data_IF_434899510375
#
_entry.id   IF_434899510375
#
_cell.length_a   1.000
_cell.length_b   1.000
_cell.length_c   1.000
_cell.angle_alpha   90.00
_cell.angle_beta   90.00
_cell.angle_gamma   90.00
#
_symmetry.space_group_name_H-M   'P 1'
#
loop_
_entity.id
_entity.type
_entity.pdbx_description
1 polymer ?
#
# COMPACT_ATOMS: atom_id res chain seq x y z
N UNK A 1 6.28 17.12 -16.19
CA UNK A 1 5.27 16.53 -15.01
C UNK A 1 5.42 16.48 -14.12
N UNK A 2 4.21 16.72 -13.00
CA UNK A 2 4.61 16.55 -11.51
C UNK A 2 4.14 15.34 -10.88
N UNK A 3 5.12 14.49 -9.91
CA UNK A 3 4.98 13.30 -9.22
C UNK A 3 3.58 13.63 -8.13
N UNK A 4 2.77 12.84 -8.28
CA UNK A 4 1.41 13.17 -6.99
C UNK A 4 1.37 12.70 -6.01
N UNK A 5 2.89 12.04 -5.61
CA UNK A 5 2.75 11.53 -3.87
C UNK A 5 4.23 13.22 -3.80
N UNK A 6 4.60 13.55 -4.22
CA UNK A 6 5.52 14.32 -3.48
C UNK A 6 5.66 15.51 -4.27
N UNK A 7 4.98 16.08 -5.20
CA UNK A 7 4.92 17.54 -5.87
C UNK A 7 6.09 17.46 -6.83
N UNK A 8 7.28 17.06 -6.82
CA UNK A 8 8.32 17.51 -7.61
C UNK A 8 8.13 17.02 -8.94
N UNK A 9 8.64 18.03 -10.09
CA UNK A 9 9.07 18.06 -11.35
C UNK A 9 9.51 16.93 -11.69
N UNK A 10 9.06 16.31 -12.99
CA UNK A 10 9.62 15.07 -13.25
C UNK A 10 9.74 15.01 -14.59
N UNK A 11 10.04 14.69 -15.11
CA UNK A 11 10.78 14.05 -16.80
C UNK A 11 9.66 13.28 -16.92
N UNK A 12 9.13 13.48 -18.56
CA UNK A 12 7.69 12.62 -18.97
C UNK A 12 8.59 11.25 -19.30
N UNK A 13 9.76 11.05 -19.63
CA UNK A 13 10.84 10.02 -19.83
C UNK A 13 10.74 8.58 -18.78
N UNK A 14 10.62 9.39 -17.65
CA UNK A 14 10.94 8.79 -16.16
C UNK A 14 9.68 7.70 -15.81
N UNK A 15 9.87 6.69 -15.64
CA UNK A 15 8.80 5.70 -15.38
C UNK A 15 8.81 5.75 -13.81
N UNK A 16 10.16 5.86 -13.17
CA UNK A 16 9.83 5.90 -11.04
C UNK A 16 10.48 7.31 -11.17
N UNK A 17 9.66 7.79 -10.02
CA UNK A 17 9.95 9.15 -9.57
C UNK A 17 11.47 9.04 -8.58
N UNK A 18 12.46 9.55 -8.81
CA UNK A 18 13.79 9.00 -8.35
C UNK A 18 13.29 9.90 -6.70
N UNK A 19 12.56 10.87 -6.47
CA UNK A 19 12.60 11.33 -4.78
C UNK A 19 11.95 10.14 -4.13
N UNK A 20 10.54 9.20 -5.23
CA UNK A 20 9.71 8.58 -4.06
C UNK A 20 9.57 7.40 -4.23
N UNK A 21 10.58 7.18 -5.11
CA UNK A 21 10.81 5.33 -5.49
C UNK A 21 9.65 4.70 -5.70
N UNK A 22 8.41 5.58 -6.41
CA UNK A 22 7.26 4.50 -6.91
C UNK A 22 7.36 4.65 -8.34
N UNK A 23 6.84 3.45 -8.77
CA UNK A 23 6.44 3.86 -10.32
C UNK A 23 5.02 4.20 -10.90
N UNK A 24 5.37 5.07 -12.15
CA UNK A 24 4.41 5.80 -12.52
C UNK A 24 3.61 4.69 -12.46
N UNK A 25 2.12 4.73 -12.43
CA UNK A 25 1.17 3.73 -12.54
C UNK A 25 0.48 4.60 -14.02
N UNK A 26 1.46 4.64 -15.20
CA UNK A 26 0.85 4.97 -16.67
C UNK A 26 0.07 4.23 -17.01
N UNK A 27 -1.12 5.02 -17.11
CA UNK A 27 -2.81 4.06 -17.04
C UNK A 27 -2.56 2.19 -18.02
N UNK A 28 -3.21 2.02 -16.62
CA UNK A 28 -3.68 0.15 -17.22
C UNK A 28 -4.95 0.60 -17.82
N UNK A 29 -4.74 0.07 -19.41
CA UNK A 29 -5.62 -0.61 -19.99
C UNK A 29 -6.66 -1.93 -19.21
N UNK A 30 -7.19 -1.22 -18.79
CA UNK A 30 -8.50 -2.33 -18.72
C UNK A 30 -8.77 -3.19 -19.71
N UNK A 31 -8.50 -4.71 -19.91
CA UNK A 31 -9.77 -5.44 -20.53
C UNK A 31 -9.55 -7.04 -20.10
N UNK A 32 -10.22 -7.49 -19.00
CA UNK A 32 -10.39 -8.42 -18.29
C UNK A 32 -11.17 -9.07 -19.32
N UNK A 33 -10.79 -10.58 -19.69
CA UNK A 33 -11.48 -11.96 -20.23
C UNK A 33 -10.93 -13.01 -19.71
N UNK A 34 -11.12 -13.76 -18.00
CA UNK A 34 -10.86 -14.73 -18.10
C UNK A 34 -12.21 -15.06 -17.51
N UNK A 35 -12.99 -15.99 -18.04
CA UNK A 35 -14.42 -16.79 -17.01
C UNK A 35 -14.19 -17.93 -18.27
N UNK A 36 -13.78 -19.34 -17.32
CA UNK A 36 -14.10 -20.23 -17.49
C UNK A 36 -13.47 -20.80 -15.69
N UNK A 37 -13.80 -20.41 -14.87
CA UNK A 37 -13.98 -21.05 -13.39
C UNK A 37 -15.06 -22.01 -13.68
N UNK A 38 -15.00 -22.79 -13.65
CA UNK A 38 -15.72 -24.39 -13.37
C UNK A 38 -17.19 -23.80 -12.14
N UNK A 39 -18.52 -23.55 -12.77
CA UNK A 39 -19.47 -23.51 -12.15
C UNK A 39 -20.14 -24.46 -11.00
N UNK A 40 -20.03 -23.89 -9.82
CA UNK A 40 -20.59 -25.14 -8.31
C UNK A 40 -22.37 -25.11 -9.02
N UNK A 41 -22.41 -26.69 -9.56
CA UNK A 41 -23.90 -26.67 -10.22
C UNK A 41 -24.62 -27.01 -8.35
N UNK A 42 -25.55 -26.13 -8.16
CA UNK A 42 -26.71 -26.00 -7.46
C UNK A 42 -27.70 -25.03 -7.60
N UNK A 43 -28.96 -25.15 -7.88
CA UNK A 43 -30.27 -24.51 -8.14
C UNK A 43 -30.74 -24.57 -7.10
N UNK A 44 -30.35 -24.07 -5.65
CA UNK A 44 -31.43 -24.51 -4.73
C UNK A 44 -32.77 -22.98 -5.03
N UNK A 45 -33.99 -23.84 -5.06
CA UNK A 45 -34.83 -22.61 -5.57
C UNK A 45 -35.30 -22.43 -4.10
N UNK A 46 -35.48 -21.35 -3.82
CA UNK A 46 -36.40 -21.07 -2.60
C UNK A 46 -37.57 -20.17 -3.06
N UNK A 47 -38.44 -20.76 -3.07
CA UNK A 47 -39.93 -20.01 -3.24
C UNK A 47 -40.06 -19.47 -1.80
N UNK A 48 -40.49 -18.02 -1.70
CA UNK A 48 -41.29 -17.61 -1.03
C UNK A 48 -40.49 -16.10 0.00
N UNK A 49 -40.65 -14.81 -0.87
CA UNK A 49 -40.61 -13.89 0.32
C UNK A 49 -40.72 -12.79 -0.49
N UNK A 50 -41.60 -12.42 -1.37
CA UNK A 50 -41.64 -11.10 -1.84
C UNK A 50 -41.60 -9.43 -0.22
N UNK A 51 -40.35 -8.79 -0.66
CA UNK A 51 -40.30 -7.77 0.39
C UNK A 51 -39.44 -7.17 -0.26
N UNK A 52 -39.76 -5.56 -0.85
CA UNK A 52 -39.05 -4.67 -1.72
C UNK A 52 -38.57 -3.71 -0.48
N UNK A 53 -37.26 -4.40 0.24
CA UNK A 53 -36.31 -3.59 0.71
C UNK A 53 -36.01 -2.09 0.17
N UNK A 54 -36.33 -1.27 -0.22
CA UNK A 54 -35.63 -0.05 -0.78
C UNK A 54 -35.21 0.86 -0.03
N UNK A 55 -34.45 0.30 1.28
CA UNK A 55 -33.80 0.90 2.17
C UNK A 55 -32.44 1.52 1.90
N UNK A 56 -31.86 2.12 1.25
CA UNK A 56 -30.09 2.64 1.20
C UNK A 56 -30.33 3.63 2.58
N UNK A 57 -29.92 2.54 3.59
CA UNK A 57 -29.11 3.30 4.66
C UNK A 57 -27.85 3.87 4.78
N UNK A 58 -27.72 4.93 4.36
CA UNK A 58 -26.81 5.99 3.79
C UNK A 58 -26.11 5.54 5.43
N UNK A 59 -25.22 4.91 5.59
CA UNK A 59 -24.01 5.17 6.93
C UNK A 59 -22.98 6.01 6.44
N UNK A 60 -22.86 7.06 7.41
CA UNK A 60 -21.56 7.95 6.75
C UNK A 60 -20.33 7.40 7.62
N UNK A 61 -19.22 7.39 6.98
CA UNK A 61 -18.07 6.67 7.62
C UNK A 61 -17.78 7.94 8.36
N UNK A 62 -17.20 7.52 9.81
CA UNK A 62 -17.04 8.67 9.97
C UNK A 62 -15.17 8.56 10.13
N UNK A 63 -14.39 9.83 9.92
CA UNK A 63 -13.05 9.39 9.23
C UNK A 63 -12.46 9.98 11.44
N UNK A 64 -12.37 8.42 11.85
CA UNK A 64 -11.56 8.59 12.87
C UNK A 64 -10.54 8.91 12.28
N UNK A 65 -9.95 10.17 12.98
CA UNK A 65 -8.37 10.85 12.22
C UNK A 65 -7.50 10.15 13.43
N UNK A 66 -6.85 8.84 13.66
CA UNK A 66 -5.97 8.62 14.40
C UNK A 66 -4.73 9.64 14.37
N UNK A 67 -4.93 11.12 15.10
CA UNK A 67 -3.31 11.36 15.78
C UNK A 67 -2.52 10.90 16.05
N UNK A 68 -1.71 9.94 15.50
CA UNK A 68 -0.38 9.37 15.58
C UNK A 68 0.41 10.26 16.37
N UNK A 69 -0.03 10.64 17.81
CA UNK A 69 0.74 11.62 18.85
C UNK A 69 2.09 11.82 18.09
N UNK A 70 2.79 12.70 17.75
CA UNK A 70 4.65 12.94 17.41
C UNK A 70 5.28 12.90 18.80
N UNK A 71 5.47 11.87 19.39
CA UNK A 71 5.85 11.53 20.29
C UNK A 71 7.49 10.98 19.76
N UNK A 72 8.34 11.67 18.96
CA UNK A 72 9.33 11.52 18.98
C UNK A 72 10.10 11.11 19.19
N UNK A 73 10.66 9.81 19.44
CA UNK A 73 11.35 8.57 20.12
C UNK A 73 12.67 8.71 19.22
N UNK A 74 13.06 9.57 19.60
CA UNK A 74 14.72 9.64 18.78
C UNK A 74 15.35 8.06 19.08
N UNK A 75 14.46 6.90 18.51
CA UNK A 75 15.10 5.56 18.40
C UNK A 75 16.41 5.59 17.95
N UNK A 76 17.33 4.72 18.61
CA UNK A 76 18.88 5.04 19.00
C UNK A 76 19.33 4.23 17.81
N UNK A 77 20.42 4.78 16.69
CA UNK A 77 21.02 4.34 15.83
C UNK A 77 22.29 3.91 15.97
N UNK A 78 22.66 2.42 15.17
CA UNK A 78 23.74 1.65 15.03
C UNK A 78 24.08 1.85 13.56
N UNK A 79 25.25 1.61 13.96
CA UNK A 79 26.59 2.07 12.13
C UNK A 79 27.01 -0.22 11.75
N UNK A 80 26.71 0.53 11.04
CA UNK A 80 27.08 -1.27 10.38
C UNK A 80 28.60 -1.19 9.85
N UNK A 81 29.28 -2.33 10.74
CA UNK A 81 30.44 -2.50 10.56
C UNK A 81 31.11 -2.87 9.11
N UNK A 82 30.36 -3.50 7.88
CA UNK A 82 30.54 -3.83 6.69
C UNK A 82 30.58 -2.80 5.98
N UNK A 83 29.63 -1.79 5.86
CA UNK A 83 29.42 -0.87 5.21
C UNK A 83 28.88 0.45 5.61
N UNK A 84 29.17 0.79 6.70
CA UNK A 84 28.94 2.35 7.51
C UNK A 84 28.01 3.07 7.41
N UNK A 85 27.00 2.15 6.87
CA UNK A 85 25.22 2.75 6.95
C UNK A 85 24.74 2.89 7.90
N UNK A 86 23.93 3.73 8.16
CA UNK A 86 23.06 4.08 9.52
C UNK A 86 21.81 3.77 9.76
N UNK A 87 21.87 2.29 10.77
CA UNK A 87 20.68 1.95 10.73
C UNK A 87 20.29 1.86 11.84
N UNK A 88 18.56 1.59 12.17
CA UNK A 88 17.92 1.68 13.67
C UNK A 88 18.45 0.61 14.52
N UNK A 89 18.37 0.79 15.66
CA UNK A 89 18.74 -0.21 17.21
C UNK A 89 17.91 -1.29 16.73
N UNK A 90 16.87 -1.09 16.14
CA UNK A 90 15.80 -2.33 16.38
C UNK A 90 15.75 -3.37 15.32
N UNK A 91 16.78 -2.87 13.74
CA UNK A 91 16.83 -3.62 12.71
C UNK A 91 18.28 -4.92 13.00
N UNK A 92 17.74 -5.69 12.94
CA UNK A 92 19.00 -7.18 12.77
C UNK A 92 19.71 -7.15 11.66
N UNK A 93 19.36 -6.71 10.81
CA UNK A 93 20.17 -6.64 9.52
C UNK A 93 20.54 -5.25 8.79
N UNK A 94 21.63 -4.86 8.07
CA UNK A 94 21.76 -3.61 7.21
C UNK A 94 20.97 -3.74 6.16
N UNK A 95 20.31 -2.51 6.23
CA UNK A 95 19.50 -2.16 4.75
C UNK A 95 20.31 -1.87 3.84
N UNK A 96 21.19 -1.50 3.63
CA UNK A 96 22.27 -1.81 2.50
C UNK A 96 22.95 -3.01 2.23
N UNK A 97 23.95 -3.43 3.17
CA UNK A 97 24.79 -4.46 2.84
C UNK A 97 24.24 -6.08 3.32
N UNK A 98 22.71 -5.91 4.18
CA UNK A 98 22.29 -7.25 4.58
C UNK A 98 22.84 -7.98 5.36
N UNK A 99 24.41 -7.06 5.72
CA UNK A 99 25.34 -7.77 7.14
C UNK A 99 24.74 -7.93 8.57
N UNK A 100 24.67 -8.89 9.38
CA UNK A 100 23.81 -8.77 10.57
C UNK A 100 24.11 -7.64 11.58
N UNK A 101 23.54 -6.85 11.51
CA UNK A 101 23.54 -6.02 13.04
C UNK A 101 24.13 -6.54 14.04
N UNK A 102 25.14 -6.99 14.68
CA UNK A 102 25.30 -7.00 16.35
C UNK A 102 25.70 -6.11 16.75
N UNK A 103 24.53 -5.64 17.68
CA UNK A 103 24.30 -4.59 19.05
C UNK A 103 25.82 -4.64 19.49
#
# INVERSE_FOLDING_TARGET
MRCSKCGKTLDPDTKICPSCTRVKIDGSPKDSKDADILKPRSRVSIKGLGSRMTGISHVTATHHNITVSEESASSPKIRCMKCNTVNDKGDRFCRNCKARLTS
#
